data_IF_972242502849
#
_entry.id   IF_972242502849
#
_cell.length_a   1.000
_cell.length_b   1.000
_cell.length_c   1.000
_cell.angle_alpha   90.00
_cell.angle_beta   90.00
_cell.angle_gamma   90.00
#
_symmetry.space_group_name_H-M   'P 1'
#
loop_
_entity.id
_entity.type
_entity.pdbx_description
1 polymer ?
#
# COMPACT_ATOMS: atom_id res chain seq x y z
N UNK A 1 -10.54 20.66 -7.49
CA UNK A 1 -12.69 20.18 -7.66
C UNK A 1 -12.72 18.47 -7.85
N UNK A 2 -13.12 17.59 -6.64
CA UNK A 2 -13.62 16.71 -6.78
C UNK A 2 -12.53 15.85 -6.94
N UNK A 3 -11.82 15.35 -6.26
CA UNK A 3 -11.21 13.99 -6.03
C UNK A 3 -12.46 13.44 -4.71
N UNK A 4 -13.01 12.24 -5.90
CA UNK A 4 -14.05 11.74 -5.40
C UNK A 4 -13.61 10.44 -3.82
N UNK A 5 -14.46 10.64 -3.18
CA UNK A 5 -13.93 9.91 -1.82
C UNK A 5 -14.03 8.32 -1.83
N UNK A 6 -14.90 7.84 -3.14
CA UNK A 6 -15.71 6.68 -3.33
C UNK A 6 -14.23 5.64 -3.76
N UNK A 7 -13.58 6.25 -4.33
CA UNK A 7 -12.94 5.26 -4.82
C UNK A 7 -11.45 4.49 -3.84
N UNK A 8 -11.37 5.38 -2.81
CA UNK A 8 -10.44 4.79 -1.63
C UNK A 8 -11.54 3.97 -0.85
N UNK A 9 -12.45 4.67 -0.17
CA UNK A 9 -13.31 4.00 0.67
C UNK A 9 -13.48 2.49 -0.11
N UNK A 10 -13.83 2.24 -1.21
CA UNK A 10 -13.82 0.78 -1.47
C UNK A 10 -12.81 0.06 -1.50
N UNK A 11 -11.84 0.29 -2.09
CA UNK A 11 -10.37 -0.74 -1.96
C UNK A 11 -10.59 -0.97 -0.01
N UNK A 12 -10.52 0.43 0.71
CA UNK A 12 -10.07 0.31 2.15
C UNK A 12 -11.08 -0.76 2.65
N UNK A 13 -12.77 -0.71 2.58
CA UNK A 13 -13.37 -1.40 3.05
C UNK A 13 -13.52 -3.22 2.45
N UNK A 14 -12.60 -3.45 1.38
CA UNK A 14 -12.57 -4.65 1.00
C UNK A 14 -11.55 -5.41 1.78
N UNK A 15 -10.21 -4.07 2.09
CA UNK A 15 -9.14 -5.02 3.09
C UNK A 15 -9.81 -5.64 4.68
N UNK A 16 -10.84 -4.66 5.12
CA UNK A 16 -11.12 -4.62 6.93
C UNK A 16 -12.80 -6.19 6.58
N UNK A 17 -12.95 -6.66 5.14
CA UNK A 17 -13.58 -7.53 5.64
C UNK A 17 -13.28 -8.91 6.19
N UNK A 18 -13.99 -8.66 7.59
CA UNK A 18 -14.00 -10.02 8.64
C UNK A 18 -14.38 -11.37 7.52
N UNK A 19 -14.21 -12.62 8.21
CA UNK A 19 -14.73 -13.74 7.79
C UNK A 19 -16.30 -14.15 6.93
N UNK A 20 -16.51 -13.51 8.27
CA UNK A 20 -18.32 -13.69 7.85
C UNK A 20 -18.78 -12.59 7.26
N UNK A 21 -18.23 -11.59 6.34
CA UNK A 21 -18.93 -10.35 5.81
C UNK A 21 -18.40 -11.26 3.90
N UNK A 22 -17.47 -11.71 4.05
CA UNK A 22 -16.93 -12.36 2.69
C UNK A 22 -18.09 -13.79 2.42
N UNK A 23 -17.51 -14.33 3.73
CA UNK A 23 -19.09 -15.30 3.44
C UNK A 23 -20.70 -14.43 2.71
N UNK A 24 -21.20 -13.99 3.68
CA UNK A 24 -22.11 -13.14 2.51
C UNK A 24 -22.24 -12.80 1.19
N UNK A 25 -20.91 -12.16 0.79
CA UNK A 25 -20.38 -12.05 -0.78
C UNK A 25 -20.61 -12.92 -1.74
N UNK A 26 -19.71 -14.01 -1.22
CA UNK A 26 -19.70 -15.72 -1.62
C UNK A 26 -21.42 -15.60 -2.02
N UNK A 27 -22.06 -15.71 -1.18
CA UNK A 27 -23.59 -16.04 -1.23
C UNK A 27 -24.53 -15.22 -1.84
N UNK A 28 -24.20 -14.08 -2.32
CA UNK A 28 -24.67 -13.15 -2.73
C UNK A 28 -23.72 -12.86 -4.30
N UNK A 29 -23.00 -12.94 -4.76
CA UNK A 29 -22.32 -13.08 -5.90
C UNK A 29 -22.88 -14.90 -6.73
N UNK A 30 -23.01 -15.99 -5.93
CA UNK A 30 -23.44 -17.20 -6.44
C UNK A 30 -25.05 -17.07 -6.86
N UNK A 31 -25.54 -16.09 -5.88
CA UNK A 31 -27.62 -15.79 -6.03
C UNK A 31 -26.96 -15.02 -7.32
N UNK A 32 -26.10 -13.78 -7.59
CA UNK A 32 -26.45 -13.34 -8.87
C UNK A 32 -25.94 -14.03 -9.83
N UNK A 33 -24.89 -14.92 -9.97
CA UNK A 33 -24.50 -15.93 -10.91
C UNK A 33 -26.06 -17.14 -11.53
N UNK A 34 -26.60 -17.10 -10.06
CA UNK A 34 -27.77 -18.18 -10.68
C UNK A 34 -28.71 -17.60 -11.56
N UNK A 35 -29.21 -16.05 -11.22
CA UNK A 35 -30.04 -15.52 -11.89
C UNK A 35 -29.98 -15.19 -13.59
N UNK A 36 -28.28 -14.52 -13.35
CA UNK A 36 -28.02 -14.27 -14.83
C UNK A 36 -28.14 -15.60 -15.52
N UNK A 37 -27.67 -16.90 -15.28
CA UNK A 37 -27.37 -18.69 -15.70
C UNK A 37 -29.28 -18.17 -16.23
N UNK A 38 -30.30 -18.23 -15.35
CA UNK A 38 -31.66 -18.25 -15.75
C UNK A 38 -31.99 -17.12 -16.97
N UNK A 39 -31.57 -16.07 -16.53
CA UNK A 39 -32.10 -15.21 -17.68
C UNK A 39 -31.72 -15.65 -19.03
N UNK A 40 -30.48 -16.05 -19.11
CA UNK A 40 -29.89 -16.59 -20.76
C UNK A 40 -30.21 -17.59 -20.86
N UNK A 41 -31.01 -18.40 -20.44
CA UNK A 41 -32.10 -20.06 -20.61
C UNK A 41 -33.26 -19.46 -20.92
N UNK A 42 -33.62 -18.17 -20.23
CA UNK A 42 -35.13 -17.66 -21.33
C UNK A 42 -35.61 -16.58 -22.26
N UNK A 43 -36.52 -16.94 -22.70
CA UNK A 43 -37.16 -16.35 -24.02
C UNK A 43 -37.33 -14.90 -23.28
N UNK A 44 -36.04 -13.96 -22.86
CA UNK A 44 -36.35 -13.06 -22.32
C UNK A 44 -35.42 -12.01 -23.92
N UNK A 45 -35.79 -10.64 -23.82
CA UNK A 45 -35.29 -10.06 -24.99
C UNK A 45 -33.53 -9.99 -24.87
N UNK A 46 -33.70 -9.49 -26.26
CA UNK A 46 -31.78 -9.59 -26.63
C UNK A 46 -30.76 -9.18 -25.34
N UNK A 47 -31.07 -7.89 -24.81
CA UNK A 47 -30.99 -6.65 -24.52
C UNK A 47 -30.47 -7.22 -23.30
N UNK A 48 -31.47 -7.72 -22.76
CA UNK A 48 -31.29 -8.44 -21.12
C UNK A 48 -30.02 -9.69 -21.19
N UNK A 49 -30.50 -10.43 -22.12
CA UNK A 49 -29.03 -11.88 -22.21
C UNK A 49 -28.01 -10.87 -22.46
N UNK A 50 -27.63 -10.01 -22.84
CA UNK A 50 -26.08 -9.39 -23.20
C UNK A 50 -26.04 -8.77 -21.69
N UNK A 51 -27.35 -8.38 -21.21
CA UNK A 51 -26.76 -7.83 -19.77
C UNK A 51 -26.32 -8.58 -18.97
N UNK A 52 -27.09 -9.77 -18.49
CA UNK A 52 -26.74 -10.80 -18.03
C UNK A 52 -25.45 -11.77 -17.95
N UNK A 53 -25.18 -11.85 -19.63
CA UNK A 53 -23.71 -12.30 -19.64
C UNK A 53 -22.57 -11.30 -18.87
N UNK A 54 -22.75 -10.12 -18.48
CA UNK A 54 -22.13 -9.04 -18.40
C UNK A 54 -21.70 -8.56 -16.74
N UNK A 55 -23.14 -9.36 -15.99
CA UNK A 55 -23.21 -9.51 -14.45
C UNK A 55 -22.43 -11.07 -13.98
N UNK A 56 -22.62 -11.68 -14.98
CA UNK A 56 -21.65 -13.16 -14.86
C UNK A 56 -20.60 -13.16 -14.66
N UNK A 57 -19.78 -12.66 -16.08
CA UNK A 57 -18.71 -12.19 -15.77
C UNK A 57 -18.03 -11.51 -14.62
N UNK A 58 -18.86 -10.15 -14.05
CA UNK A 58 -18.66 -9.69 -12.68
C UNK A 58 -18.51 -10.61 -11.26
N UNK A 59 -19.26 -11.32 -11.12
CA UNK A 59 -19.55 -11.85 -10.51
C UNK A 59 -18.81 -13.43 -10.24
N UNK A 60 -18.85 -13.91 -11.33
CA UNK A 60 -16.90 -14.43 -11.54
C UNK A 60 -16.08 -14.38 -10.84
N UNK A 61 -15.81 -12.94 -11.47
CA UNK A 61 -14.40 -12.35 -10.77
C UNK A 61 -14.38 -11.82 -9.21
N UNK A 62 -15.86 -11.55 -9.20
CA UNK A 62 -15.79 -11.12 -7.49
C UNK A 62 -15.69 -12.57 -6.67
N UNK A 63 -16.08 -13.65 -7.15
CA UNK A 63 -16.01 -15.14 -6.49
C UNK A 63 -14.37 -15.51 -6.32
N UNK A 64 -13.87 -15.18 -7.43
CA UNK A 64 -12.30 -15.70 -7.79
C UNK A 64 -11.24 -14.68 -6.84
N UNK A 65 -12.09 -13.50 -6.65
CA UNK A 65 -11.25 -12.34 -5.54
C UNK A 65 -11.17 -12.54 -4.46
N UNK A 66 -12.54 -13.57 -4.02
CA UNK A 66 -12.96 -13.55 -2.70
C UNK A 66 -12.35 -14.62 -2.03
N UNK A 67 -11.87 -15.77 -3.31
CA UNK A 67 -11.81 -17.57 -2.97
C UNK A 67 -9.47 -17.46 -2.58
N UNK A 68 -9.77 -16.41 -3.26
CA UNK A 68 -7.86 -16.07 -2.50
C UNK A 68 -7.46 -15.88 -1.21
N UNK A 69 -6.99 -16.96 -0.71
CA UNK A 69 -6.82 -16.39 0.46
C UNK A 69 -6.15 -15.54 1.21
N UNK A 70 -6.69 -13.87 1.35
CA UNK A 70 -5.72 -12.88 2.11
C UNK A 70 -5.60 -13.71 3.37
N UNK A 71 -4.75 -14.65 3.58
CA UNK A 71 -4.60 -15.08 5.09
C UNK A 71 -4.12 -14.42 5.82
N UNK A 72 -2.77 -13.66 5.58
CA UNK A 72 -2.20 -12.61 6.57
C UNK A 72 -2.71 -11.55 7.44
N UNK A 73 -4.37 -11.18 7.39
CA UNK A 73 -5.17 -10.49 8.67
C UNK A 73 -5.50 -10.98 9.63
N UNK A 74 -5.85 -12.04 9.58
CA UNK A 74 -7.00 -12.64 10.86
C UNK A 74 -5.74 -13.69 11.80
N UNK A 75 -4.71 -14.52 11.03
CA UNK A 75 -4.06 -15.01 12.29
C UNK A 75 -2.68 -14.08 12.68
N UNK A 76 -3.13 -12.74 12.49
CA UNK A 76 -1.80 -11.80 12.93
C UNK A 76 -2.24 -11.20 14.28
N UNK A 77 -2.80 -11.37 15.00
CA UNK A 77 -3.60 -10.20 16.48
C UNK A 77 -3.30 -11.42 17.23
N UNK A 78 -3.09 -12.69 17.38
CA UNK A 78 -2.80 -14.21 18.50
C UNK A 78 -1.49 -14.41 18.23
N UNK A 79 -0.56 -13.72 17.11
CA UNK A 79 0.87 -14.27 17.13
C UNK A 79 1.77 -13.26 18.07
N UNK A 80 2.68 -13.85 18.60
CA UNK A 80 3.49 -13.43 19.95
C UNK A 80 4.34 -12.62 19.24
N UNK A 81 4.47 -12.30 17.73
CA UNK A 81 5.16 -10.92 16.77
C UNK A 81 4.08 -10.16 16.64
N UNK A 82 2.91 -10.32 16.96
CA UNK A 82 1.76 -8.64 16.70
C UNK A 82 2.44 -7.62 16.93
N UNK A 83 3.53 -7.64 18.71
CA UNK A 83 3.77 -5.90 18.97
C UNK A 83 4.71 -5.01 18.05
N UNK A 84 6.00 -6.38 17.37
CA UNK A 84 6.56 -6.07 16.33
C UNK A 84 5.80 -5.74 14.40
N UNK A 85 4.96 -6.49 14.26
CA UNK A 85 4.32 -5.90 13.24
C UNK A 85 3.56 -4.89 13.25
N UNK A 86 2.91 -4.23 14.71
CA UNK A 86 1.96 -3.01 14.85
C UNK A 86 3.26 -2.04 14.85
N UNK A 87 4.12 -2.18 15.26
CA UNK A 87 5.31 -1.43 14.84
C UNK A 87 5.74 -0.82 13.13
N UNK A 88 5.92 -1.96 12.41
CA UNK A 88 6.17 -1.48 10.86
C UNK A 88 5.31 -1.19 10.31
N UNK A 89 3.79 -1.67 10.56
CA UNK A 89 2.75 -0.78 10.13
C UNK A 89 2.47 0.30 10.60
N UNK A 90 3.08 1.27 11.80
CA UNK A 90 3.11 2.60 12.21
C UNK A 90 3.99 3.55 11.62
N UNK A 91 5.62 2.41 11.39
CA UNK A 91 6.29 3.32 10.83
C UNK A 91 6.49 3.21 9.37
N UNK A 92 5.34 2.46 8.25
CA UNK A 92 4.80 2.31 7.35
C UNK A 92 4.07 3.70 6.78
N UNK A 93 3.03 3.86 7.96
CA UNK A 93 2.00 4.98 8.16
C UNK A 93 2.72 6.36 8.60
N UNK A 94 3.17 5.89 8.89
CA UNK A 94 4.15 7.45 9.37
C UNK A 94 4.84 8.67 8.00
N UNK A 95 5.22 7.01 7.10
CA UNK A 95 6.22 7.38 5.95
C UNK A 95 4.97 7.80 4.87
N UNK A 96 3.78 7.34 4.72
CA UNK A 96 2.63 7.60 3.60
C UNK A 96 2.34 9.20 4.42
N UNK A 97 1.89 9.59 5.68
CA UNK A 97 2.02 11.07 6.19
C UNK A 97 3.37 11.77 5.48
N UNK A 98 4.61 11.41 5.38
CA UNK A 98 5.85 12.14 5.22
C UNK A 98 5.54 12.75 3.91
N UNK A 99 4.96 11.31 2.81
CA UNK A 99 4.88 11.48 1.60
C UNK A 99 4.30 12.14 1.36
N UNK A 100 2.59 12.93 1.68
CA UNK A 100 1.94 13.65 1.61
C UNK A 100 2.28 14.88 1.43
N UNK A 101 3.06 15.28 2.72
CA UNK A 101 3.48 16.61 3.05
C UNK A 101 4.87 16.89 1.97
N UNK A 102 5.89 15.90 1.41
CA UNK A 102 6.55 15.71 0.62
C UNK A 102 5.75 16.28 -0.83
N UNK A 103 4.95 15.96 -1.09
CA UNK A 103 4.20 16.11 -2.01
C UNK A 103 3.44 17.64 -2.39
N UNK A 104 2.83 17.94 -1.59
CA UNK A 104 2.49 19.47 -1.23
C UNK A 104 3.16 19.77 -1.28
N UNK A 105 4.72 19.90 -0.75
CA UNK A 105 6.07 20.99 -0.68
C UNK A 105 6.46 21.19 -2.30
N UNK A 106 6.30 19.61 -2.61
CA UNK A 106 7.11 19.65 -4.16
C UNK A 106 6.27 20.42 -5.10
N UNK A 107 4.91 20.06 -5.26
CA UNK A 107 3.47 20.59 -6.13
C UNK A 107 3.88 22.42 -5.95
N UNK A 108 4.20 23.12 -4.58
CA UNK A 108 3.72 24.19 -4.56
C UNK A 108 5.59 24.64 -4.72
N UNK A 109 6.50 23.99 -4.60
CA UNK A 109 8.02 24.94 -5.33
C UNK A 109 7.88 24.62 -6.41
N UNK A 110 7.67 23.50 -7.33
CA UNK A 110 8.21 23.20 -8.04
C UNK A 110 6.89 23.65 -9.31
N UNK A 111 5.32 23.58 -9.11
CA UNK A 111 4.39 23.30 -10.33
C UNK A 111 4.73 22.25 -11.04
N UNK A 112 3.45 21.54 -11.68
CA UNK A 112 3.63 20.31 -12.57
C UNK A 112 4.25 20.29 -13.44
N UNK A 113 5.95 19.45 -13.81
CA UNK A 113 6.21 19.19 -15.00
C UNK A 113 7.87 19.34 -14.85
N UNK A 114 8.69 20.10 -13.36
CA UNK A 114 9.45 20.00 -13.02
C UNK A 114 10.51 18.50 -12.84
N UNK A 115 11.54 18.68 -13.71
CA UNK A 115 12.43 17.35 -13.12
C UNK A 115 12.86 17.39 -11.80
N UNK A 116 13.75 17.87 -11.20
CA UNK A 116 13.57 18.35 -9.56
C UNK A 116 12.28 17.89 -9.11
N UNK A 117 10.55 18.55 -9.35
CA UNK A 117 9.75 17.82 -8.21
C UNK A 117 9.64 15.92 -8.39
N UNK A 118 10.17 15.50 -9.96
CA UNK A 118 9.56 14.13 -10.15
C UNK A 118 10.99 13.66 -9.23
N UNK A 119 11.94 14.27 -9.50
CA UNK A 119 12.98 13.53 -8.62
C UNK A 119 12.87 13.01 -7.06
N UNK A 120 12.34 14.30 -6.34
CA UNK A 120 12.07 14.30 -5.04
C UNK A 120 11.10 13.88 -5.13
N UNK A 121 10.05 13.37 -5.80
CA UNK A 121 8.19 12.63 -5.93
C UNK A 121 8.67 11.12 -6.03
N UNK A 122 9.99 10.69 -6.58
CA UNK A 122 10.50 9.58 -6.93
C UNK A 122 11.29 8.90 -6.13
N UNK A 123 11.69 9.36 -5.18
CA UNK A 123 12.68 9.28 -4.01
C UNK A 123 11.84 9.13 -3.12
N UNK A 124 10.63 9.95 -2.62
CA UNK A 124 9.78 9.57 -1.84
C UNK A 124 8.71 8.12 -2.18
N UNK A 125 8.78 8.63 -3.39
CA UNK A 125 7.39 6.89 -3.52
C UNK A 125 8.43 5.45 -3.20
N UNK A 126 9.69 5.83 -3.92
CA UNK A 126 10.65 4.53 -3.54
C UNK A 126 10.80 4.44 -1.99
N UNK A 127 10.97 5.58 -1.07
CA UNK A 127 11.10 5.09 0.17
C UNK A 127 9.72 4.11 0.73
N UNK A 128 8.62 4.74 0.48
CA UNK A 128 7.39 4.47 1.11
C UNK A 128 7.12 2.69 0.51
N UNK A 129 7.85 2.84 -0.90
CA UNK A 129 7.67 1.23 -1.50
C UNK A 129 8.33 0.31 -0.87
N UNK A 130 9.38 0.76 0.03
CA UNK A 130 10.65 0.15 0.87
C UNK A 130 10.23 -0.14 2.38
N UNK A 131 9.17 0.80 2.77
CA UNK A 131 8.53 0.38 4.02
C UNK A 131 7.50 -0.23 3.92
N UNK A 132 6.48 -0.15 2.93
CA UNK A 132 5.47 -1.33 2.44
C UNK A 132 6.14 -2.85 2.34
N UNK A 133 6.97 -2.74 1.81
CA UNK A 133 7.60 -4.02 1.56
C UNK A 133 8.43 -4.85 2.94
N UNK A 134 8.57 -3.65 4.29
CA UNK A 134 9.49 -4.19 5.21
C UNK A 134 8.19 -4.77 5.81
N UNK A 135 6.51 -4.32 5.88
CA UNK A 135 5.82 -4.50 6.56
C UNK A 135 5.25 -5.83 5.78
N UNK A 136 5.51 -5.96 4.43
CA UNK A 136 4.68 -6.93 3.42
C UNK A 136 5.66 -8.71 3.83
N UNK A 137 7.34 -8.28 4.39
CA UNK A 137 7.71 -9.08 4.72
C UNK A 137 7.79 -9.61 6.55
N UNK A 138 7.27 -8.68 7.05
CA UNK A 138 6.89 -8.54 8.40
C UNK A 138 5.89 -10.02 8.57
N UNK A 139 4.35 -9.41 7.69
CA UNK A 139 3.78 -10.15 7.60
C UNK A 139 3.57 -11.47 7.16
N UNK A 140 4.66 -12.05 6.16
CA UNK A 140 5.45 -13.08 5.91
C UNK A 140 5.92 -13.52 6.93
N UNK A 141 6.79 -13.23 7.57
CA UNK A 141 7.30 -14.07 8.78
C UNK A 141 6.44 -14.71 9.83
N UNK A 142 5.41 -13.57 10.11
CA UNK A 142 4.37 -13.79 11.01
C UNK A 142 3.55 -15.12 10.75
N UNK A 143 2.75 -14.79 9.45
CA UNK A 143 2.48 -16.23 9.02
C UNK A 143 3.75 -17.59 8.66
N UNK A 144 4.99 -17.60 8.73
CA UNK A 144 5.84 -18.55 8.50
C UNK A 144 5.98 -18.82 10.00
N UNK A 145 6.18 -18.26 10.99
CA UNK A 145 6.15 -18.33 12.42
C UNK A 145 4.94 -19.11 13.11
N UNK A 146 3.71 -18.27 12.96
CA UNK A 146 2.53 -19.13 13.41
C UNK A 146 2.71 -19.04 14.42
N UNK A 147 2.08 -19.67 15.78
CA UNK A 147 2.00 -19.51 17.16
C UNK A 147 3.02 -19.76 17.97
N UNK A 148 4.50 -20.18 17.08
CA UNK A 148 5.56 -20.16 18.02
C UNK A 148 6.39 -19.61 18.85
N UNK A 149 6.51 -20.31 20.12
CA UNK A 149 7.42 -19.06 20.95
C UNK A 149 8.04 -18.00 20.62
N UNK A 150 9.21 -16.88 20.62
CA UNK A 150 9.65 -15.95 20.22
C UNK A 150 11.16 -16.82 20.16
N UNK A 151 11.75 -17.09 19.41
CA UNK A 151 13.05 -16.99 19.69
C UNK A 151 13.84 -15.87 19.20
N UNK A 152 15.17 -15.55 19.45
CA UNK A 152 16.44 -15.00 19.19
C UNK A 152 16.15 -14.67 17.88
N UNK A 153 16.33 -15.62 17.06
CA UNK A 153 16.66 -15.31 15.58
C UNK A 153 15.50 -14.70 14.59
N UNK A 154 14.44 -15.26 15.19
CA UNK A 154 12.88 -14.86 15.02
C UNK A 154 13.14 -13.17 15.04
N UNK A 155 13.18 -12.57 16.73
CA UNK A 155 13.37 -11.57 16.71
C UNK A 155 14.10 -10.54 16.47
N UNK A 156 15.62 -10.91 15.89
CA UNK A 156 16.33 -10.54 15.28
C UNK A 156 16.15 -10.68 13.14
N UNK A 157 15.12 -10.98 13.08
CA UNK A 157 14.76 -10.69 11.49
C UNK A 157 13.32 -9.71 11.94
N UNK A 158 12.75 -9.56 12.78
CA UNK A 158 12.08 -8.34 12.94
C UNK A 158 12.88 -7.15 13.15
N UNK A 159 13.52 -6.91 14.14
CA UNK A 159 14.71 -5.85 14.20
C UNK A 159 15.00 -5.03 13.45
N UNK A 160 15.48 -6.51 12.18
CA UNK A 160 16.09 -5.83 11.31
C UNK A 160 15.19 -4.81 10.04
N UNK A 161 13.89 -5.50 9.69
CA UNK A 161 13.20 -4.72 8.80
C UNK A 161 12.42 -3.36 9.96
N UNK A 162 12.60 -3.42 11.26
CA UNK A 162 12.59 -2.05 12.10
C UNK A 162 13.37 -0.64 11.70
N UNK A 163 14.86 -1.44 12.02
CA UNK A 163 15.68 -0.42 11.46
C UNK A 163 15.62 -0.37 10.84
N UNK A 164 15.58 -1.08 9.61
CA UNK A 164 15.62 -0.66 8.11
C UNK A 164 14.70 0.22 7.73
N UNK A 165 13.33 0.28 8.22
CA UNK A 165 12.29 1.28 8.24
C UNK A 165 12.13 2.46 8.79
N UNK A 166 13.01 2.73 9.85
CA UNK A 166 13.25 3.70 10.47
C UNK A 166 14.66 4.58 9.60
N UNK A 167 15.18 4.06 9.25
CA UNK A 167 16.60 4.24 8.49
C UNK A 167 15.73 5.31 7.40
N UNK A 168 14.76 4.53 6.72
CA UNK A 168 13.92 5.05 5.67
C UNK A 168 13.00 6.36 5.70
N UNK A 169 12.60 6.44 7.00
CA UNK A 169 12.12 7.36 7.50
C UNK A 169 12.95 8.63 7.98
N UNK A 170 14.26 8.62 8.41
CA UNK A 170 15.08 9.45 8.47
C UNK A 170 15.43 9.72 7.32
N UNK A 171 15.77 9.28 6.17
CA UNK A 171 15.72 9.99 4.70
C UNK A 171 14.86 10.50 4.43
N UNK A 172 12.96 10.01 4.68
CA UNK A 172 12.41 11.04 4.33
C UNK A 172 12.37 12.33 4.97
N UNK A 173 12.57 12.30 6.50
CA UNK A 173 12.86 13.85 6.44
C UNK A 173 14.13 14.58 6.12
N UNK A 174 15.06 13.87 5.82
CA UNK A 174 15.74 14.93 5.05
C UNK A 174 15.87 15.24 4.64
N UNK A 175 14.91 14.90 3.26
CA UNK A 175 14.13 14.93 1.70
C UNK A 175 12.97 16.34 2.21
N UNK A 176 12.45 16.12 3.28
CA UNK A 176 11.79 17.13 3.88
C UNK A 176 12.26 18.05 3.86
N UNK A 177 13.23 18.51 4.89
CA UNK A 177 14.26 19.55 5.00
C UNK A 177 14.87 19.94 4.18
N UNK A 178 15.28 19.08 3.16
CA UNK A 178 15.96 19.65 1.80
C UNK A 178 15.21 20.49 1.23
N UNK A 179 13.62 20.25 0.78
CA UNK A 179 12.36 20.73 0.40
C UNK A 179 12.07 22.20 0.78
N UNK A 180 12.36 22.16 2.33
CA UNK A 180 12.39 23.38 3.31
C UNK A 180 13.42 24.27 2.98
N UNK A 181 14.72 23.94 2.91
CA UNK A 181 16.01 24.52 2.19
C UNK A 181 15.73 25.58 1.10
N UNK A 182 15.51 24.75 0.08
CA UNK A 182 15.26 24.78 -1.22
C UNK A 182 13.79 26.51 -1.42
N UNK A 183 12.88 25.86 -0.63
CA UNK A 183 12.18 27.31 -0.34
C UNK A 183 12.58 28.44 0.36
N UNK A 184 13.64 28.13 1.12
CA UNK A 184 14.23 29.55 2.20
C UNK A 184 15.54 29.55 1.33
N UNK A 185 15.95 29.14 0.11
CA UNK A 185 17.33 29.67 -0.40
C UNK A 185 16.93 29.83 -1.69
N UNK A 186 15.88 31.18 -2.32
CA UNK A 186 15.70 31.39 -3.51
C UNK A 186 16.25 31.43 -4.51
N UNK A 187 17.60 31.71 -4.52
CA UNK A 187 18.54 31.33 -5.75
C UNK A 187 20.22 31.34 -5.69
N UNK A 188 20.30 30.06 -4.42
CA UNK A 188 21.85 30.12 -4.98
C UNK A 188 22.59 28.99 -4.73
N UNK A 189 21.66 27.82 -5.08
CA UNK A 189 22.21 26.25 -4.99
C UNK A 189 21.97 25.06 -5.06
N UNK A 190 20.95 25.44 -6.40
CA UNK A 190 20.56 24.07 -7.27
C UNK A 190 21.40 22.92 -7.44
N UNK A 191 23.04 22.99 -7.39
CA UNK A 191 23.90 21.58 -7.84
C UNK A 191 24.18 20.89 -6.41
N UNK A 192 24.08 22.30 -5.39
CA UNK A 192 23.83 21.24 -3.77
C UNK A 192 22.66 20.29 -3.55
N UNK A 193 21.91 20.87 -3.84
CA UNK A 193 20.69 20.52 -4.24
C UNK A 193 20.54 19.22 -4.41
N UNK A 194 20.61 19.52 -5.47
CA UNK A 194 21.22 18.01 -6.39
C UNK A 194 21.53 16.73 -6.23
N UNK A 195 22.77 17.24 -5.45
CA UNK A 195 23.88 16.80 -5.16
C UNK A 195 23.26 15.66 -3.58
N UNK A 196 22.78 16.16 -2.18
CA UNK A 196 21.52 15.93 -1.78
C UNK A 196 20.63 15.11 -1.56
N UNK A 197 20.08 15.19 -3.18
CA UNK A 197 18.93 14.49 -3.32
C UNK A 197 19.34 13.08 -4.03
N UNK A 198 20.43 13.16 -4.51
CA UNK A 198 21.44 12.27 -4.90
C UNK A 198 21.66 10.77 -4.34
N UNK A 199 22.34 11.56 -3.14
CA UNK A 199 22.86 10.95 -1.84
C UNK A 199 21.83 10.31 -1.47
N UNK A 200 20.08 10.84 -0.80
CA UNK A 200 19.24 9.98 -0.34
C UNK A 200 18.63 8.98 -0.98
N UNK A 201 18.23 9.77 -2.41
CA UNK A 201 17.76 8.76 -3.63
C UNK A 201 18.77 7.52 -3.48
N UNK A 202 19.91 7.26 -3.23
CA UNK A 202 21.59 5.75 -3.50
C UNK A 202 21.24 5.56 -1.97
N UNK A 203 20.64 6.16 -0.68
CA UNK A 203 20.99 5.42 -0.01
C UNK A 203 19.58 4.59 0.23
N UNK A 204 18.10 5.36 -0.42
CA UNK A 204 17.08 4.52 -0.15
C UNK A 204 17.17 3.23 -1.44
N UNK A 205 17.28 3.72 -2.58
CA UNK A 205 17.66 2.01 -3.15
C UNK A 205 18.65 1.44 -2.83
N UNK A 206 19.67 1.40 -1.60
CA UNK A 206 19.94 0.52 -1.06
C UNK A 206 19.14 -0.73 -0.45
N UNK A 207 17.88 0.02 -0.10
CA UNK A 207 16.89 -0.94 0.86
C UNK A 207 15.90 -1.46 -0.21
N UNK A 208 16.22 -1.03 -1.58
CA UNK A 208 14.89 -1.47 -2.30
C UNK A 208 15.23 -3.09 -2.96
N UNK A 209 16.27 -3.37 -3.07
CA UNK A 209 16.78 -4.65 -3.34
C UNK A 209 17.53 -5.67 -2.33
N UNK A 210 17.20 -5.36 -1.22
CA UNK A 210 16.91 -6.60 0.31
C UNK A 210 15.47 -7.13 0.51
#
# INVERSE_FOLDING_TARGET
MISSPLYNNGMQKIKDMTGKSRALYIVISALCLALACWACTSTLRTWVQVASVIIMMASVLMIILLLIPRAGAEKSQDSPYAPQLQQLVLLNHDGQEKLSRIRQLVDTLFGAGSLTAARFSGAAQSALSVLAGNVDQGQRAVAAFGSDSPTKERELVFSGYIRESQSVLDQLDRLLLLLVQYDQSQDHDAESVTAQLEEITSTIHLYEHN
#
